data_IF_649253774398
#
_entry.id   IF_649253774398
#
_cell.length_a   1.000
_cell.length_b   1.000
_cell.length_c   1.000
_cell.angle_alpha   90.00
_cell.angle_beta   90.00
_cell.angle_gamma   90.00
#
_symmetry.space_group_name_H-M   'P 1'
#
loop_
_entity.id
_entity.type
_entity.pdbx_description
1 polymer ?
#
# COMPACT_ATOMS: atom_id res chain seq x y z
N UNK A 1 -9.41 -4.01 5.04
CA UNK A 1 -8.74 -4.89 3.39
C UNK A 1 -7.56 -3.63 3.27
N UNK A 2 -6.02 -4.55 2.58
CA UNK A 2 -5.07 -4.10 2.46
C UNK A 2 -4.89 -4.40 0.94
N UNK A 3 -4.48 -3.51 0.20
CA UNK A 3 -3.99 -3.43 -1.26
C UNK A 3 -2.44 -3.63 -1.23
N UNK A 4 -2.02 -4.64 -1.63
CA UNK A 4 -0.54 -4.89 -2.19
C UNK A 4 -0.30 -3.86 -3.01
N UNK A 5 -0.64 -4.15 -4.41
CA UNK A 5 0.04 -3.64 -5.78
C UNK A 5 -1.21 -2.88 -6.32
N UNK A 6 -0.28 -1.95 -6.80
CA UNK A 6 -1.86 -1.11 -8.38
C UNK A 6 -0.88 -0.55 -8.88
N UNK A 7 -0.61 -1.30 -10.13
CA UNK A 7 0.20 -0.62 -11.04
C UNK A 7 -0.70 0.00 -12.74
N UNK A 8 -0.52 0.74 -13.04
CA UNK A 8 -0.90 1.66 -14.68
C UNK A 8 -0.37 1.46 -15.33
N UNK A 9 -0.01 1.28 -16.52
CA UNK A 9 0.41 1.04 -17.74
C UNK A 9 1.25 2.77 -18.05
N UNK A 10 2.07 2.72 -18.35
CA UNK A 10 2.55 3.87 -18.88
C UNK A 10 1.82 4.62 -19.41
N UNK A 11 0.91 4.31 -20.92
CA UNK A 11 0.41 4.45 -21.74
C UNK A 11 -1.32 5.28 -21.22
N UNK A 12 -1.66 4.55 -19.95
CA UNK A 12 -3.05 4.71 -19.39
C UNK A 12 -2.69 5.79 -18.31
N UNK A 13 -1.54 6.34 -18.11
CA UNK A 13 -1.24 7.26 -17.10
C UNK A 13 -1.99 8.92 -17.14
N UNK A 14 -2.29 9.44 -16.50
CA UNK A 14 -2.84 10.80 -16.27
C UNK A 14 -4.02 10.75 -16.85
N UNK A 15 -4.95 9.94 -17.23
CA UNK A 15 -6.56 9.61 -17.81
C UNK A 15 -7.62 9.53 -16.59
N UNK A 16 -6.65 8.84 -15.83
CA UNK A 16 -7.70 8.83 -13.86
C UNK A 16 -7.98 7.31 -13.82
N UNK A 17 -7.17 6.37 -14.55
CA UNK A 17 -7.36 4.95 -14.13
C UNK A 17 -7.01 4.84 -13.01
N UNK A 18 -5.70 5.36 -12.15
CA UNK A 18 -5.65 5.54 -11.02
C UNK A 18 -6.91 5.65 -9.84
N UNK A 19 -7.17 6.73 -10.21
CA UNK A 19 -8.47 6.79 -9.16
C UNK A 19 -9.50 5.97 -9.23
N UNK A 20 -10.12 5.74 -10.54
CA UNK A 20 -11.10 4.54 -10.84
C UNK A 20 -10.80 3.32 -9.92
N UNK A 21 -9.89 2.93 -10.55
CA UNK A 21 -9.36 1.47 -9.64
C UNK A 21 -9.70 1.65 -7.74
N UNK A 22 -8.47 2.98 -7.23
CA UNK A 22 -8.88 3.29 -6.23
C UNK A 22 -9.96 2.90 -5.09
N UNK A 23 -11.20 4.14 -6.40
CA UNK A 23 -12.53 4.16 -5.80
C UNK A 23 -13.19 2.86 -5.97
N UNK A 24 -12.85 2.09 -7.00
CA UNK A 24 -13.63 0.55 -6.64
C UNK A 24 -13.13 -0.21 -5.33
N UNK A 25 -12.15 -0.06 -5.05
CA UNK A 25 -11.40 -0.89 -4.43
C UNK A 25 -12.44 -0.73 -2.80
N UNK A 26 -11.86 0.77 -2.92
CA UNK A 26 -12.52 1.51 -1.44
C UNK A 26 -14.13 1.07 -1.50
N UNK A 27 -15.17 1.05 -2.70
CA UNK A 27 -16.50 0.80 -2.49
C UNK A 27 -16.53 -1.36 -2.37
N UNK A 28 -15.36 -1.70 -2.57
CA UNK A 28 -15.38 -3.13 -1.99
C UNK A 28 -15.35 -3.59 -0.49
N UNK A 29 -14.34 -2.36 -0.04
CA UNK A 29 -13.93 -2.40 1.35
C UNK A 29 -15.55 -1.93 1.95
N UNK A 30 -16.09 -0.73 1.64
CA UNK A 30 -17.25 -0.44 1.98
C UNK A 30 -18.38 -1.62 2.51
N UNK A 31 -18.70 -1.96 1.08
CA UNK A 31 -19.56 -3.38 1.02
C UNK A 31 -19.21 -4.49 1.77
N UNK A 32 -18.04 -4.80 2.32
CA UNK A 32 -17.90 -5.66 2.91
C UNK A 32 -17.02 -5.58 4.34
N UNK A 33 -17.66 -4.44 5.22
CA UNK A 33 -18.06 -3.66 6.50
C UNK A 33 -16.43 -3.57 6.77
N UNK A 34 -15.27 -3.18 5.82
CA UNK A 34 -14.00 -2.93 6.02
C UNK A 34 -13.85 -1.37 6.64
N UNK A 35 -13.67 -1.30 8.37
CA UNK A 35 -13.11 -0.23 8.51
C UNK A 35 -11.90 0.93 8.17
N UNK A 36 -11.44 0.06 7.21
CA UNK A 36 -10.17 0.65 6.85
C UNK A 36 -9.47 0.07 5.45
N UNK A 37 -8.94 0.83 4.30
CA UNK A 37 -8.35 0.54 3.56
C UNK A 37 -7.01 1.22 3.87
N UNK A 38 -5.95 -0.13 3.67
CA UNK A 38 -4.49 0.40 3.58
C UNK A 38 -3.73 -0.41 2.60
N UNK A 39 -2.47 0.59 2.60
CA UNK A 39 -1.41 0.41 1.38
C UNK A 39 -0.13 0.68 1.97
N UNK A 40 1.00 0.30 1.39
CA UNK A 40 2.53 0.91 1.34
C UNK A 40 2.56 2.26 -0.03
N UNK A 41 3.18 2.57 0.59
CA UNK A 41 4.36 3.08 -0.49
C UNK A 41 5.36 3.87 -0.44
N UNK A 42 6.60 3.87 -1.20
CA UNK A 42 7.74 4.26 -1.01
C UNK A 42 7.88 5.95 -0.97
N UNK A 43 8.70 6.35 0.30
CA UNK A 43 8.86 7.57 1.01
C UNK A 43 9.29 8.51 -0.21
N UNK A 44 10.31 8.45 -0.75
CA UNK A 44 10.63 8.85 -2.45
C UNK A 44 9.79 8.93 -3.39
N UNK A 45 8.35 8.32 -3.22
CA UNK A 45 7.56 8.13 -4.51
C UNK A 45 6.97 9.61 -4.21
N UNK A 46 6.72 10.80 -4.00
CA UNK A 46 6.65 12.08 -4.43
C UNK A 46 5.22 11.89 -5.34
N UNK A 47 5.25 11.67 -6.64
CA UNK A 47 3.86 11.68 -7.11
C UNK A 47 2.73 10.71 -7.01
N UNK A 48 3.31 9.53 -6.46
CA UNK A 48 2.00 8.23 -5.25
C UNK A 48 1.78 9.22 -4.30
N UNK A 49 2.24 9.59 -3.66
CA UNK A 49 2.25 10.06 -1.90
C UNK A 49 1.01 11.21 -2.64
N UNK A 50 1.79 13.06 -3.52
CA UNK A 50 0.76 13.49 -3.35
C UNK A 50 -0.74 13.30 -4.46
N UNK A 51 -0.59 11.85 -5.05
CA UNK A 51 -1.82 11.27 -5.57
C UNK A 51 -2.71 11.07 -4.32
N UNK A 52 -2.32 10.24 -3.76
CA UNK A 52 -3.13 9.63 -2.41
C UNK A 52 -3.53 10.55 -1.48
N UNK A 53 -2.87 11.71 -0.93
CA UNK A 53 -3.04 12.39 -0.35
C UNK A 53 -4.25 13.21 -0.82
N UNK A 54 -3.92 13.63 -2.24
CA UNK A 54 -5.23 14.45 -3.14
C UNK A 54 -6.92 13.31 -2.94
N UNK A 55 -6.40 12.06 -2.67
CA UNK A 55 -7.76 11.61 -2.21
C UNK A 55 -7.77 11.36 -0.94
N UNK A 56 -7.62 12.21 0.12
CA UNK A 56 -8.56 12.00 1.20
C UNK A 56 -7.60 10.73 2.24
N UNK A 57 -6.20 10.22 1.74
CA UNK A 57 -5.46 8.95 2.33
C UNK A 57 -4.43 9.69 3.48
N UNK A 58 -4.06 9.25 4.44
CA UNK A 58 -3.24 10.09 5.68
C UNK A 58 -1.91 8.97 5.83
N UNK A 59 -0.85 9.26 5.77
CA UNK A 59 0.03 8.30 5.90
C UNK A 59 0.14 7.92 7.83
N UNK A 60 0.53 6.82 7.94
CA UNK A 60 0.51 6.06 9.03
C UNK A 60 2.62 6.26 9.46
N UNK A 61 2.34 7.66 10.16
CA UNK A 61 4.13 7.30 9.97
C UNK A 61 4.39 6.69 11.66
N UNK A 62 3.58 6.15 12.49
CA UNK A 62 3.84 5.48 13.87
C UNK A 62 4.46 4.62 13.56
N UNK A 63 4.12 3.92 11.93
CA UNK A 63 4.51 1.89 12.45
C UNK A 63 5.70 2.34 11.77
N UNK A 64 6.83 1.45 11.67
CA UNK A 64 8.05 1.36 11.15
C UNK A 64 7.72 -0.26 10.71
N UNK A 65 8.25 -0.48 9.32
CA UNK A 65 8.01 -1.98 8.59
C UNK A 65 8.98 -2.64 9.54
N UNK A 66 9.17 -3.31 10.26
CA UNK A 66 10.10 -4.79 9.97
C UNK A 66 10.30 -5.53 9.08
N UNK A 67 11.82 -6.47 9.13
CA UNK A 67 11.68 -7.53 7.96
C UNK A 67 13.11 -8.42 8.30
N UNK A 68 12.29 -9.70 8.19
CA UNK A 68 13.72 -10.63 7.86
C UNK A 68 13.72 -10.87 6.62
N UNK A 69 14.63 -11.67 6.27
CA UNK A 69 15.30 -12.03 5.35
C UNK A 69 16.89 -12.74 5.14
N UNK A 70 17.20 -13.27 4.10
CA UNK A 70 18.35 -13.87 3.90
C UNK A 70 18.86 -14.78 4.96
N UNK A 71 20.05 -14.57 5.90
CA UNK A 71 20.72 -15.33 6.43
C UNK A 71 20.20 -15.13 8.40
N UNK A 72 19.69 -13.86 8.46
CA UNK A 72 18.83 -13.27 9.34
C UNK A 72 17.31 -13.84 9.27
N UNK A 73 16.96 -14.32 9.12
CA UNK A 73 15.56 -14.77 9.19
C UNK A 73 15.97 -16.19 9.12
N UNK A 74 16.85 -17.15 8.43
CA UNK A 74 17.27 -18.63 8.90
C UNK A 74 18.16 -18.41 10.21
N UNK A 75 18.73 -17.77 10.40
CA UNK A 75 19.54 -18.27 11.78
C UNK A 75 18.57 -17.97 12.93
N UNK A 76 17.70 -17.26 13.12
CA UNK A 76 16.50 -16.92 14.03
C UNK A 76 15.66 -17.92 13.72
N UNK A 77 15.01 -18.75 12.87
CA UNK A 77 14.41 -19.50 12.31
C UNK A 77 15.21 -21.16 12.94
N UNK A 78 16.25 -21.30 13.32
CA UNK A 78 17.25 -22.18 13.83
C UNK A 78 17.98 -21.94 15.13
N UNK A 79 18.01 -21.23 15.53
CA UNK A 79 18.28 -20.73 16.97
C UNK A 79 16.83 -21.13 18.15
N UNK A 80 17.79 -22.04 18.96
CA UNK A 80 17.02 -22.69 19.94
C UNK A 80 17.10 -21.65 21.05
N UNK A 81 15.66 -21.74 21.94
CA UNK A 81 16.01 -21.29 23.16
C UNK A 81 16.76 -21.14 23.73
#
# INVERSE_FOLDING_TARGET
MYLEDLYITPEQRGVGAGRALLRHIAREAVANDCGRLEWSVLDWNEPAIKFYEAIGAEPQSEWVRYRMEGAGLRDFANSGD
#
